data_IF_034180535426
#
_entry.id   IF_034180535426
#
_cell.length_a   1.000
_cell.length_b   1.000
_cell.length_c   1.000
_cell.angle_alpha   90.00
_cell.angle_beta   90.00
_cell.angle_gamma   90.00
#
_symmetry.space_group_name_H-M   'P 1'
#
loop_
_entity.id
_entity.type
_entity.pdbx_description
1 polymer ?
#
# COMPACT_ATOMS: atom_id res chain seq x y z
N UNK A 1 7.53 19.72 -14.33
CA UNK A 1 5.58 19.81 -14.79
C UNK A 1 5.61 18.02 -15.09
N UNK A 2 4.03 17.50 -14.47
CA UNK A 2 4.18 16.28 -14.27
C UNK A 2 3.73 15.84 -16.07
N UNK A 3 4.59 14.99 -16.05
CA UNK A 3 4.47 13.99 -17.83
C UNK A 3 3.13 13.38 -17.29
N UNK A 4 1.99 13.40 -18.09
CA UNK A 4 0.57 12.65 -18.42
C UNK A 4 1.34 11.66 -19.73
N UNK A 5 1.14 10.23 -19.45
CA UNK A 5 1.75 9.10 -19.95
C UNK A 5 0.37 8.73 -20.40
N UNK A 6 -0.13 8.91 -21.55
CA UNK A 6 -1.86 8.73 -22.09
C UNK A 6 -0.88 7.13 -22.92
N UNK A 7 -1.50 5.88 -22.56
CA UNK A 7 -1.53 5.05 -23.39
C UNK A 7 -2.62 5.29 -24.77
N UNK A 8 -2.19 5.39 -26.04
CA UNK A 8 -2.47 5.54 -26.89
C UNK A 8 -3.47 4.05 -27.43
N UNK A 9 -4.63 4.50 -27.95
CA UNK A 9 -5.75 3.95 -28.69
C UNK A 9 -4.97 2.78 -29.77
N UNK A 10 -5.11 1.23 -29.87
CA UNK A 10 -4.52 0.58 -30.49
C UNK A 10 -6.05 0.38 -31.78
N UNK A 11 -5.34 0.74 -33.07
CA UNK A 11 -6.02 0.77 -34.44
C UNK A 11 -6.26 -0.68 -34.27
N UNK A 12 -7.14 -0.82 -35.32
CA UNK A 12 -8.02 -2.52 -35.09
C UNK A 12 -7.47 -3.00 -36.42
N UNK A 13 -6.03 -3.85 -36.02
CA UNK A 13 -5.87 -4.83 -37.22
C UNK A 13 -5.89 -6.48 -36.66
N UNK A 14 -5.88 -7.45 -37.15
CA UNK A 14 -6.29 -8.81 -36.98
C UNK A 14 -5.32 -9.64 -36.24
N UNK A 15 -5.49 -10.48 -35.14
CA UNK A 15 -4.77 -11.74 -35.06
C UNK A 15 -3.72 -11.59 -33.42
N UNK A 16 -4.59 -12.17 -32.78
CA UNK A 16 -3.87 -13.22 -31.51
C UNK A 16 -2.73 -12.71 -30.67
N UNK A 17 -2.81 -13.31 -29.46
CA UNK A 17 -2.68 -13.37 -28.05
C UNK A 17 -2.30 -11.79 -27.44
N UNK A 18 -3.28 -11.34 -26.74
CA UNK A 18 -3.41 -10.37 -25.55
C UNK A 18 -4.07 -11.72 -24.28
N UNK A 19 -3.18 -12.11 -23.12
CA UNK A 19 -3.74 -12.68 -22.07
C UNK A 19 -5.04 -11.78 -21.39
N UNK A 20 -6.53 -11.99 -22.18
CA UNK A 20 -7.31 -11.44 -20.82
C UNK A 20 -7.40 -12.21 -19.44
N UNK A 21 -7.10 -11.04 -18.40
CA UNK A 21 -7.87 -11.73 -16.97
C UNK A 21 -9.00 -11.15 -17.17
N UNK A 22 -9.67 -12.22 -17.13
CA UNK A 22 -11.19 -12.86 -16.95
C UNK A 22 -11.09 -13.53 -15.30
N UNK A 23 -11.77 -12.00 -14.71
CA UNK A 23 -11.82 -12.63 -13.44
C UNK A 23 -13.13 -13.26 -13.68
N UNK A 24 -13.15 -14.11 -13.69
CA UNK A 24 -14.08 -15.52 -13.13
C UNK A 24 -14.50 -14.91 -11.54
N UNK A 25 -15.71 -15.02 -10.97
CA UNK A 25 -15.96 -14.42 -9.49
C UNK A 25 -15.45 -15.17 -7.89
N UNK A 26 -14.84 -16.36 -8.41
CA UNK A 26 -14.31 -17.29 -7.26
C UNK A 26 -12.37 -17.04 -7.05
N UNK A 27 -11.71 -16.41 -7.86
CA UNK A 27 -10.30 -16.30 -7.50
C UNK A 27 -9.94 -14.81 -7.06
N UNK A 28 -9.41 -14.41 -5.74
CA UNK A 28 -8.87 -13.06 -6.01
C UNK A 28 -7.59 -13.68 -5.70
N UNK A 29 -6.81 -12.31 -6.55
CA UNK A 29 -5.00 -12.38 -6.68
C UNK A 29 -4.69 -11.01 -6.17
N UNK A 30 -4.14 -10.97 -5.77
CA UNK A 30 -3.34 -9.60 -5.04
C UNK A 30 -1.93 -10.18 -5.30
N UNK A 31 -1.19 -8.88 -6.07
CA UNK A 31 0.23 -8.68 -7.01
C UNK A 31 0.78 -7.50 -6.47
N UNK A 32 1.98 -7.68 -5.92
CA UNK A 32 2.54 -6.42 -5.27
C UNK A 32 4.31 -6.86 -5.45
N UNK A 33 4.96 -5.89 -6.25
CA UNK A 33 6.29 -5.85 -6.42
C UNK A 33 6.97 -5.07 -5.20
N UNK A 34 8.26 -6.21 -4.70
CA UNK A 34 9.05 -5.79 -3.78
C UNK A 34 10.55 -6.19 -4.21
N UNK A 35 10.58 -4.80 -3.84
CA UNK A 35 12.76 -4.50 -4.12
C UNK A 35 13.02 -5.54 -3.05
N UNK A 36 14.20 -5.99 -2.84
CA UNK A 36 14.92 -6.71 -1.88
C UNK A 36 15.80 -6.02 -1.24
N UNK A 37 16.04 -4.60 -1.62
CA UNK A 37 17.07 -4.01 -0.58
C UNK A 37 18.60 -3.90 -1.44
N UNK A 38 18.32 -4.69 -2.54
CA UNK A 38 20.01 -4.89 -3.18
C UNK A 38 19.87 -3.24 -4.30
N UNK A 39 19.84 -2.32 -3.66
CA UNK A 39 20.29 -1.14 -4.11
C UNK A 39 21.68 -1.34 -5.91
N UNK A 40 21.02 -1.60 -6.73
CA UNK A 40 21.71 -1.79 -7.60
C UNK A 40 21.74 -3.10 -8.72
N UNK A 41 21.23 -3.88 -8.69
CA UNK A 41 20.78 -5.15 -9.22
C UNK A 41 19.56 -5.31 -9.60
N UNK A 42 19.30 -5.12 -11.26
CA UNK A 42 18.24 -5.46 -11.68
C UNK A 42 17.61 -6.81 -11.72
N UNK A 43 18.48 -7.46 -11.33
CA UNK A 43 18.03 -9.22 -11.17
C UNK A 43 17.02 -9.50 -9.47
N UNK A 44 17.31 -8.54 -8.96
CA UNK A 44 17.17 -8.44 -7.45
C UNK A 44 15.32 -8.37 -6.94
N UNK A 45 14.44 -7.61 -8.23
CA UNK A 45 13.39 -7.73 -8.03
C UNK A 45 12.21 -8.92 -7.89
N UNK A 46 11.34 -9.23 -7.12
CA UNK A 46 10.59 -9.98 -6.50
C UNK A 46 9.35 -9.38 -6.27
N UNK A 47 8.39 -10.26 -6.90
CA UNK A 47 6.99 -10.40 -7.21
C UNK A 47 6.49 -11.45 -5.80
N UNK A 48 6.25 -10.35 -5.07
CA UNK A 48 4.69 -11.24 -4.31
C UNK A 48 3.33 -11.66 -4.92
N UNK A 49 2.94 -12.92 -4.59
CA UNK A 49 1.86 -12.86 -5.44
C UNK A 49 1.01 -13.63 -3.90
N UNK A 50 -0.20 -12.78 -3.44
CA UNK A 50 -1.07 -13.35 -2.58
C UNK A 50 -2.36 -13.93 -3.71
N UNK A 51 -2.15 -15.55 -3.31
CA UNK A 51 -3.16 -16.21 -3.85
C UNK A 51 -4.27 -16.80 -3.05
N UNK A 52 -5.92 -17.12 -3.32
CA UNK A 52 -6.80 -17.53 -2.15
C UNK A 52 -7.27 -18.75 -3.17
N UNK A 53 -6.86 -19.92 -2.57
CA UNK A 53 -7.78 -21.29 -2.98
C UNK A 53 -8.81 -22.05 -2.67
N UNK A 54 -9.57 -21.50 -3.31
CA UNK A 54 -11.14 -21.28 -2.48
C UNK A 54 -11.55 -22.92 -2.16
N UNK A 55 -11.09 -23.92 -3.25
CA UNK A 55 -11.02 -25.76 -2.86
C UNK A 55 -10.63 -26.20 -1.40
N UNK A 56 -9.41 -25.63 -1.41
CA UNK A 56 -8.44 -26.16 0.23
C UNK A 56 -8.98 -25.39 1.37
N UNK A 57 -9.67 -24.32 1.12
CA UNK A 57 -9.81 -22.96 2.19
C UNK A 57 -8.02 -22.45 2.31
N UNK A 58 -7.28 -22.59 1.78
CA UNK A 58 -5.76 -22.14 2.28
C UNK A 58 -5.31 -21.08 1.19
N UNK A 59 -4.52 -20.11 1.69
CA UNK A 59 -4.21 -19.06 0.97
C UNK A 59 -2.61 -19.00 1.12
N UNK A 60 -1.99 -18.32 0.15
CA UNK A 60 -0.69 -18.67 -0.65
C UNK A 60 -0.34 -16.84 -0.52
N UNK A 61 1.01 -17.08 -0.02
CA UNK A 61 2.08 -15.64 -0.34
C UNK A 61 3.27 -16.23 -1.17
N UNK A 62 3.33 -16.27 -2.58
CA UNK A 62 4.17 -16.41 -3.10
C UNK A 62 5.21 -15.61 -3.57
N UNK A 63 6.47 -15.88 -3.42
CA UNK A 63 7.78 -14.94 -3.75
C UNK A 63 8.29 -15.76 -5.21
N UNK A 64 8.00 -14.52 -6.08
CA UNK A 64 8.94 -14.97 -7.25
C UNK A 64 9.77 -13.84 -7.72
N UNK A 65 11.09 -14.39 -8.57
CA UNK A 65 12.04 -13.71 -8.85
C UNK A 65 11.97 -13.07 -10.37
N UNK A 66 12.29 -11.50 -10.34
CA UNK A 66 12.25 -11.69 -11.80
C UNK A 66 13.26 -10.93 -12.54
N UNK A 67 13.68 -11.80 -13.65
CA UNK A 67 14.94 -11.57 -14.39
C UNK A 67 14.75 -10.97 -15.45
N UNK A 68 15.14 -10.29 -16.05
CA UNK A 68 15.00 -9.17 -17.19
C UNK A 68 15.10 -10.43 -18.49
N UNK A 69 16.08 -11.12 -18.55
CA UNK A 69 16.54 -12.27 -18.97
C UNK A 69 15.66 -13.30 -19.81
N UNK A 70 14.73 -13.54 -20.74
CA UNK A 70 14.47 -14.70 -21.64
C UNK A 70 12.99 -15.49 -20.84
N UNK A 71 11.87 -14.82 -21.33
CA UNK A 71 10.85 -15.66 -21.18
C UNK A 71 10.53 -15.78 -19.66
N UNK A 72 10.38 -15.32 -18.99
CA UNK A 72 9.27 -15.53 -17.53
C UNK A 72 9.17 -16.84 -16.91
N UNK A 73 9.89 -17.71 -17.05
CA UNK A 73 9.60 -19.23 -16.37
C UNK A 73 10.30 -18.81 -14.77
N UNK A 74 9.13 -19.13 -14.49
CA UNK A 74 9.29 -18.97 -12.51
C UNK A 74 10.58 -19.64 -12.38
N UNK A 75 11.72 -19.44 -11.96
CA UNK A 75 12.80 -19.83 -11.80
C UNK A 75 12.77 -18.86 -10.54
N UNK A 76 12.38 -19.52 -9.39
CA UNK A 76 12.71 -19.23 -7.93
C UNK A 76 11.97 -20.24 -7.18
N UNK A 77 12.71 -20.42 -6.23
CA UNK A 77 12.28 -20.67 -4.96
C UNK A 77 10.77 -20.57 -4.54
N UNK A 78 10.09 -20.99 -4.37
CA UNK A 78 8.88 -20.24 -4.21
C UNK A 78 8.58 -20.72 -2.35
N UNK A 79 8.44 -19.74 -1.79
CA UNK A 79 8.30 -19.44 0.05
C UNK A 79 7.26 -19.09 0.29
N UNK A 80 6.49 -20.20 0.74
CA UNK A 80 4.74 -20.33 1.57
C UNK A 80 4.89 -19.74 2.87
N UNK A 81 4.11 -18.84 3.06
CA UNK A 81 3.48 -18.49 4.37
C UNK A 81 2.77 -19.59 5.31
N UNK A 82 3.75 -20.23 5.91
CA UNK A 82 2.79 -21.15 7.07
C UNK A 82 2.17 -20.14 8.14
N UNK A 83 0.74 -20.51 8.58
CA UNK A 83 0.32 -20.32 9.80
C UNK A 83 0.53 -21.28 10.74
N UNK A 84 1.02 -21.16 11.95
CA UNK A 84 1.33 -21.87 12.92
C UNK A 84 0.48 -22.13 13.82
N UNK A 85 -1.20 -21.36 13.60
CA UNK A 85 -2.38 -21.55 14.09
C UNK A 85 -2.91 -22.41 14.04
N UNK A 86 -4.19 -23.15 14.69
CA UNK A 86 -5.08 -24.25 14.88
C UNK A 86 -6.10 -22.94 13.92
N UNK A 87 -6.23 -22.22 13.98
CA UNK A 87 -7.45 -21.10 13.43
C UNK A 87 -6.52 -20.81 11.90
N UNK A 88 -6.80 -20.74 10.65
CA UNK A 88 -6.61 -20.39 9.76
C UNK A 88 -7.55 -19.10 9.61
N UNK A 89 -6.55 -18.10 8.35
CA UNK A 89 -7.10 -16.91 8.68
C UNK A 89 -7.94 -17.29 7.08
N UNK A 90 -10.01 -16.63 6.75
CA UNK A 90 -10.33 -16.75 6.08
C UNK A 90 -9.77 -15.48 4.67
N UNK A 91 -8.90 -14.47 5.17
CA UNK A 91 -8.67 -13.90 4.07
C UNK A 91 -7.35 -13.29 4.35
N UNK A 92 -6.89 -13.12 3.46
CA UNK A 92 -5.17 -12.64 3.57
C UNK A 92 -4.98 -11.46 2.64
N UNK A 93 -4.07 -10.64 3.37
CA UNK A 93 -4.12 -8.78 2.47
C UNK A 93 -2.62 -8.64 2.49
N UNK A 94 -1.46 -8.49 1.30
CA UNK A 94 -0.04 -8.34 1.45
C UNK A 94 -0.72 -6.53 1.87
N UNK A 95 -0.36 -6.15 3.03
CA UNK A 95 -0.54 -4.22 3.19
C UNK A 95 -0.05 -3.61 3.08
N UNK A 96 1.48 -3.87 3.02
CA UNK A 96 2.66 -3.32 2.44
C UNK A 96 4.16 -4.01 2.45
N UNK A 97 5.07 -3.53 1.44
CA UNK A 97 6.41 -4.04 1.98
C UNK A 97 7.24 -3.00 2.09
N UNK A 98 8.46 -3.49 2.28
CA UNK A 98 9.96 -2.63 2.11
C UNK A 98 11.21 -3.61 2.85
N UNK A 99 12.05 -3.07 1.56
CA UNK A 99 13.38 -4.49 2.18
C UNK A 99 13.41 -5.53 2.47
N UNK A 100 12.60 -5.99 1.74
CA UNK A 100 12.26 -7.20 1.41
C UNK A 100 11.93 -8.15 2.45
N UNK A 101 11.20 -7.04 3.52
CA UNK A 101 10.03 -7.36 4.56
C UNK A 101 8.48 -6.95 4.03
N UNK A 102 7.54 -7.77 4.40
CA UNK A 102 5.97 -8.05 4.04
C UNK A 102 5.38 -7.56 5.53
N UNK A 103 4.46 -6.81 5.43
CA UNK A 103 3.36 -6.75 6.55
C UNK A 103 1.88 -7.59 5.85
N UNK A 104 1.65 -8.81 6.33
CA UNK A 104 0.55 -9.58 6.10
C UNK A 104 -0.72 -8.88 7.37
N UNK A 105 -1.97 -8.50 6.57
CA UNK A 105 -3.19 -8.46 7.17
C UNK A 105 -3.86 -9.36 7.33
N UNK A 106 -4.58 -10.31 8.37
CA UNK A 106 -5.05 -11.61 8.32
C UNK A 106 -6.50 -11.28 8.91
N UNK A 107 -7.42 -11.68 7.92
CA UNK A 107 -8.94 -11.93 8.73
C UNK A 107 -9.05 -13.37 9.28
N UNK A 108 -9.88 -13.55 10.50
CA UNK A 108 -10.15 -14.61 10.68
C UNK A 108 -11.96 -14.99 10.88
N UNK A 109 -12.51 -13.40 10.95
CA UNK A 109 -14.15 -13.76 10.85
C UNK A 109 -14.88 -12.66 9.36
N UNK A 110 -15.63 -12.83 9.12
CA UNK A 110 -16.00 -11.88 8.19
C UNK A 110 -16.73 -10.55 8.46
N UNK A 111 -16.57 -10.26 9.93
CA UNK A 111 -17.11 -9.31 10.87
C UNK A 111 -15.57 -8.90 10.95
N UNK A 112 -15.38 -7.39 10.14
CA UNK A 112 -13.79 -6.53 9.70
C UNK A 112 -13.18 -6.66 11.23
N UNK A 113 -13.82 -6.64 12.10
CA UNK A 113 -13.19 -6.34 13.16
C UNK A 113 -11.90 -7.67 14.02
N UNK A 114 -11.72 -8.14 13.38
CA UNK A 114 -10.44 -9.20 13.60
C UNK A 114 -9.71 -9.38 12.89
N UNK A 115 -8.39 -8.16 12.64
CA UNK A 115 -7.44 -7.98 11.61
C UNK A 115 -6.71 -8.69 12.37
N UNK A 116 -5.31 -9.57 12.16
CA UNK A 116 -4.17 -9.64 12.93
C UNK A 116 -3.06 -9.17 11.92
N UNK A 117 -1.98 -8.72 12.10
CA UNK A 117 -0.72 -8.21 11.38
C UNK A 117 0.03 -9.51 12.12
N UNK A 118 1.11 -9.69 10.73
CA UNK A 118 2.43 -10.60 10.50
C UNK A 118 3.25 -9.68 9.90
N UNK A 119 4.39 -9.60 10.34
CA UNK A 119 5.49 -9.10 9.52
C UNK A 119 6.41 -10.77 9.02
N UNK A 120 6.30 -10.74 8.26
CA UNK A 120 6.83 -11.76 7.35
C UNK A 120 8.13 -11.81 6.53
N UNK A 121 8.98 -12.50 6.26
CA UNK A 121 10.55 -12.32 6.03
C UNK A 121 10.66 -13.16 4.60
N UNK A 122 9.95 -13.06 3.15
CA UNK A 122 10.02 -14.21 1.94
C UNK A 122 11.01 -14.56 1.87
N UNK A 123 11.94 -13.90 2.26
CA UNK A 123 13.78 -14.63 2.08
C UNK A 123 14.15 -15.96 2.90
N UNK A 124 13.30 -15.40 4.14
CA UNK A 124 13.63 -16.55 5.58
C UNK A 124 12.79 -17.40 5.59
N UNK A 125 11.60 -17.50 4.99
CA UNK A 125 10.02 -18.00 5.83
C UNK A 125 10.10 -17.62 6.95
N UNK A 126 10.44 -16.85 8.02
CA UNK A 126 9.99 -16.68 9.03
C UNK A 126 9.19 -15.36 9.11
N UNK A 127 7.87 -15.78 9.89
CA UNK A 127 7.20 -14.48 10.32
C UNK A 127 7.17 -14.47 11.77
N UNK A 128 6.15 -13.39 12.30
CA UNK A 128 6.09 -13.11 13.66
C UNK A 128 4.78 -12.21 13.51
N UNK A 129 4.07 -12.36 14.36
CA UNK A 129 2.58 -11.49 14.63
C UNK A 129 3.39 -9.83 15.32
N UNK A 130 2.55 -9.56 14.90
CA UNK A 130 2.66 -8.05 15.57
C UNK A 130 2.12 -7.48 16.70
N UNK A 131 1.81 -6.92 17.57
CA UNK A 131 0.78 -6.22 18.18
C UNK A 131 0.14 -5.76 17.59
N UNK A 132 -1.28 -5.49 18.41
CA UNK A 132 -2.29 -4.92 17.93
C UNK A 132 -2.41 -3.43 17.99
N UNK A 133 -2.73 -2.94 17.15
CA UNK A 133 -2.75 -1.30 17.65
C UNK A 133 -3.68 -1.18 18.56
N UNK A 134 -3.89 0.07 18.82
CA UNK A 134 -5.01 0.24 19.99
C UNK A 134 -6.51 0.69 19.49
N UNK A 135 -6.56 0.85 18.05
CA UNK A 135 -7.76 0.77 17.20
C UNK A 135 -7.63 -0.10 16.66
N UNK A 136 -8.11 -1.32 16.90
CA UNK A 136 -7.69 -2.65 16.02
C UNK A 136 -9.54 -3.06 15.43
N UNK A 137 -10.27 -1.87 15.94
CA UNK A 137 -11.80 -2.49 15.78
C UNK A 137 -12.36 -1.72 14.59
N UNK A 138 -11.54 -0.51 13.81
CA UNK A 138 -11.83 0.16 12.72
C UNK A 138 -11.93 -0.39 11.13
N UNK A 139 -12.71 -0.11 11.17
CA UNK A 139 -13.13 -0.48 9.47
C UNK A 139 -12.17 0.50 9.21
N UNK A 140 -11.49 0.63 8.15
CA UNK A 140 -10.37 1.36 7.54
C UNK A 140 -9.14 1.53 7.83
N UNK A 141 -8.03 0.95 8.79
CA UNK A 141 -6.58 1.12 9.47
C UNK A 141 -5.87 0.81 7.64
N UNK A 142 -5.14 1.70 7.36
CA UNK A 142 -3.79 1.77 6.56
C UNK A 142 -2.75 1.13 7.51
N UNK A 143 -1.96 0.36 6.96
CA UNK A 143 -0.33 0.36 7.21
C UNK A 143 0.43 0.38 5.99
N UNK A 144 1.61 0.99 6.80
CA UNK A 144 2.61 1.67 6.12
C UNK A 144 3.86 0.93 6.77
N UNK A 145 5.23 0.24 5.67
CA UNK A 145 6.58 0.01 6.63
C UNK A 145 7.34 0.58 6.01
N UNK A 146 8.53 0.88 6.98
CA UNK A 146 9.47 1.89 6.51
C UNK A 146 10.64 1.85 6.77
N UNK A 147 12.00 1.99 6.51
CA UNK A 147 12.96 1.79 7.38
C UNK A 147 13.77 3.26 7.70
N UNK A 148 13.62 3.77 8.99
CA UNK A 148 14.31 4.86 8.84
C UNK A 148 15.83 4.78 9.33
N UNK A 149 16.19 5.95 8.45
CA UNK A 149 17.67 5.68 8.74
C UNK A 149 18.47 6.54 10.17
N UNK A 150 17.84 7.34 10.63
CA UNK A 150 18.10 7.65 11.33
C UNK A 150 17.99 7.04 13.28
N UNK A 151 17.17 6.29 12.93
CA UNK A 151 17.02 5.78 14.52
C UNK A 151 18.17 4.32 13.59
N UNK A 152 17.58 3.72 12.49
CA UNK A 152 18.75 2.76 12.23
C UNK A 152 17.43 1.14 12.55
N UNK A 153 16.89 1.51 12.18
CA UNK A 153 15.60 0.54 12.03
C UNK A 153 14.22 0.24 11.69
N UNK A 154 13.81 -0.48 11.47
CA UNK A 154 11.64 -0.79 10.65
C UNK A 154 11.10 0.09 11.55
N UNK A 155 10.59 0.69 11.18
CA UNK A 155 9.07 1.46 11.92
C UNK A 155 8.13 1.71 10.87
N UNK A 156 6.82 0.92 11.85
CA UNK A 156 5.26 0.44 10.74
C UNK A 156 4.34 1.97 11.13
N UNK A 157 3.73 2.31 10.48
CA UNK A 157 2.74 3.27 10.78
C UNK A 157 1.31 3.22 11.04
N UNK A 158 -0.06 3.60 11.49
CA UNK A 158 -0.89 2.78 11.07
C UNK A 158 -1.81 4.18 11.10
N UNK A 159 -2.47 4.58 10.12
CA UNK A 159 -3.64 5.63 9.97
C UNK A 159 -5.01 4.73 9.63
N UNK A 160 -6.18 5.68 9.73
CA UNK A 160 -7.56 5.31 9.85
C UNK A 160 -8.29 6.08 9.15
N UNK A 161 -9.29 5.54 8.57
CA UNK A 161 -10.60 6.44 8.19
C UNK A 161 -11.25 6.93 9.08
N UNK A 162 -11.12 8.32 9.81
CA UNK A 162 -11.65 8.29 11.18
C UNK A 162 -10.87 10.03 11.65
N UNK A 163 -11.74 10.94 11.84
CA UNK A 163 -11.17 12.48 12.35
C UNK A 163 -10.60 12.36 13.55
N UNK A 164 -11.42 11.55 14.75
CA UNK A 164 -11.29 11.40 15.88
C UNK A 164 -10.04 10.45 16.62
N UNK A 165 -9.64 9.29 15.32
CA UNK A 165 -8.37 8.50 15.77
C UNK A 165 -6.91 9.44 15.21
N UNK A 166 -6.55 9.23 16.39
CA UNK A 166 -4.79 9.74 16.37
C UNK A 166 -4.15 8.69 15.06
N UNK A 167 -3.25 9.11 14.29
CA UNK A 167 -1.91 7.73 13.62
C UNK A 167 -1.21 7.23 14.90
N UNK A 168 -0.80 6.02 14.69
CA UNK A 168 -0.10 5.14 15.72
C UNK A 168 1.32 4.89 14.98
N UNK A 169 2.07 4.51 15.69
CA UNK A 169 3.50 4.33 15.05
C UNK A 169 4.00 3.14 15.74
N UNK A 170 4.47 1.84 15.15
CA UNK A 170 5.73 0.53 15.76
C UNK A 170 6.64 0.64 15.48
N UNK A 171 7.92 0.91 16.60
CA UNK A 171 9.02 0.90 16.33
C UNK A 171 9.70 -0.27 17.10
N UNK A 172 10.60 -1.25 16.07
CA UNK A 172 10.99 -2.55 16.78
C UNK A 172 12.15 -2.09 18.34
N UNK A 173 12.89 -1.13 17.86
CA UNK A 173 13.91 -0.34 19.33
C UNK A 173 12.70 -0.11 20.54
N UNK A 174 11.97 0.91 20.54
CA UNK A 174 10.82 1.03 21.19
C UNK A 174 10.35 -0.63 22.03
N UNK A 175 10.08 -0.84 23.01
CA UNK A 175 9.31 -1.48 23.68
C UNK A 175 8.61 -2.75 23.01
N UNK A 176 8.63 -3.43 22.01
CA UNK A 176 7.45 -3.69 20.91
C UNK A 176 6.05 -3.28 21.05
N UNK A 177 5.30 -1.96 21.30
CA UNK A 177 3.93 -1.15 21.64
C UNK A 177 3.73 -0.24 20.91
N UNK A 178 2.94 -0.07 20.20
CA UNK A 178 2.42 1.17 19.65
C UNK A 178 2.28 2.35 20.21
N UNK A 179 2.66 3.55 19.59
CA UNK A 179 2.20 4.79 20.55
C UNK A 179 1.82 5.35 19.47
N UNK A 180 1.05 6.71 20.09
CA UNK A 180 0.16 7.81 19.02
C UNK A 180 1.40 8.77 18.60
N UNK A 181 0.77 9.22 17.70
CA UNK A 181 1.51 10.12 16.30
C UNK A 181 0.01 11.23 16.74
N UNK A 182 0.82 12.56 17.20
CA UNK A 182 0.72 13.88 17.46
C UNK A 182 -0.91 14.00 15.89
N UNK A 183 -1.95 14.74 15.97
CA UNK A 183 -3.03 14.82 15.07
C UNK A 183 -2.15 15.80 13.83
N UNK A 184 -2.64 15.93 12.98
CA UNK A 184 -2.08 16.88 11.94
C UNK A 184 -2.74 18.28 12.59
N UNK A 185 -1.84 19.66 12.38
CA UNK A 185 -1.79 20.75 12.89
C UNK A 185 -2.73 21.80 12.10
N UNK A 186 -3.28 21.02 10.85
CA UNK A 186 -3.68 21.82 10.06
C UNK A 186 -5.89 21.33 9.56
N UNK A 187 -5.45 20.63 10.49
CA UNK A 187 -6.99 19.52 11.06
C UNK A 187 -7.27 18.92 9.95
N UNK A 188 -6.39 18.04 9.40
CA UNK A 188 -6.06 17.15 8.29
C UNK A 188 -6.59 15.67 8.65
N UNK A 189 -7.37 15.35 8.43
CA UNK A 189 -7.78 13.55 8.50
C UNK A 189 -7.50 12.45 7.48
N UNK A 190 -7.17 11.31 8.12
CA UNK A 190 -6.92 10.10 6.93
C UNK A 190 -8.03 9.63 6.11
N UNK A 191 -7.63 9.66 4.76
CA UNK A 191 -8.72 9.35 4.00
C UNK A 191 -8.23 8.93 2.79
N UNK A 192 -7.77 7.44 3.21
CA UNK A 192 -7.41 6.65 1.85
C UNK A 192 -8.61 5.79 1.81
N UNK A 193 -8.92 5.99 0.44
CA UNK A 193 -10.30 4.97 0.32
C UNK A 193 -9.48 4.11 -1.28
N UNK A 194 -9.57 3.10 -1.10
CA UNK A 194 -9.05 1.67 -2.38
C UNK A 194 -7.75 1.28 -1.83
N UNK A 195 -7.06 2.17 -1.01
CA UNK A 195 -5.96 1.59 -0.56
C UNK A 195 -5.71 0.86 0.91
N UNK A 196 -5.29 -0.48 1.28
CA UNK A 196 -4.57 -0.68 2.30
C UNK A 196 -2.99 -0.17 3.12
N UNK A 197 -2.32 -0.11 1.63
CA UNK A 197 -0.72 0.20 2.01
C UNK A 197 -0.42 2.19 2.11
N UNK A 198 0.04 2.36 3.00
CA UNK A 198 0.59 3.67 2.77
C UNK A 198 2.08 3.67 2.41
N UNK A 199 2.60 4.24 0.91
CA UNK A 199 3.79 3.87 0.55
C UNK A 199 4.67 4.70 1.46
N UNK A 200 6.00 4.27 1.20
CA UNK A 200 7.23 4.82 2.00
C UNK A 200 8.31 5.25 0.86
N UNK A 201 8.45 6.70 0.73
CA UNK A 201 8.90 7.23 -0.33
C UNK A 201 9.98 8.49 0.50
N UNK A 202 11.27 8.36 0.08
CA UNK A 202 12.42 9.69 0.37
C UNK A 202 11.79 9.83 2.11
N UNK A 203 11.75 8.41 2.87
CA UNK A 203 12.06 9.39 4.63
C UNK A 203 10.52 9.09 4.78
N UNK A 204 9.33 9.14 3.89
CA UNK A 204 8.09 9.34 4.62
C UNK A 204 6.93 8.74 4.00
N UNK A 205 6.24 8.12 4.63
CA UNK A 205 4.78 8.02 4.55
C UNK A 205 4.20 8.33 3.70
N UNK A 206 3.28 8.22 2.82
CA UNK A 206 2.68 9.09 1.78
C UNK A 206 0.80 8.71 1.88
N UNK A 207 0.03 9.10 2.16
CA UNK A 207 -1.52 9.13 1.87
C UNK A 207 -2.42 10.21 1.66
N UNK A 208 -3.67 9.78 1.10
CA UNK A 208 -4.66 10.98 0.97
C UNK A 208 -5.31 11.51 1.72
N UNK A 209 -5.27 12.83 2.35
CA UNK A 209 -5.97 13.09 3.35
C UNK A 209 -7.09 14.35 2.78
N UNK A 210 -7.87 14.51 3.78
CA UNK A 210 -9.10 15.39 3.60
C UNK A 210 -9.13 16.40 4.69
N UNK A 211 -9.27 17.93 4.50
CA UNK A 211 -10.04 18.49 5.06
C UNK A 211 -11.03 19.16 4.93
N UNK A 212 -11.79 19.62 6.26
CA UNK A 212 -13.21 20.15 5.72
C UNK A 212 -14.39 18.85 6.05
N UNK A 213 -15.95 19.67 6.41
CA UNK A 213 -16.48 18.57 6.46
C UNK A 213 -17.80 18.23 5.00
N UNK A 214 -17.50 16.53 4.71
CA UNK A 214 -18.18 16.04 3.89
C UNK A 214 -19.73 16.63 3.48
N UNK A 215 -20.53 17.44 4.26
CA UNK A 215 -21.61 17.73 3.98
C UNK A 215 -21.39 19.47 3.79
N UNK A 216 -20.24 19.89 3.64
CA UNK A 216 -19.62 21.34 2.82
C UNK A 216 -19.11 21.41 1.52
N UNK A 217 -18.73 22.31 0.62
CA UNK A 217 -18.23 22.39 -0.84
C UNK A 217 -16.80 22.82 -0.37
N UNK A 218 -16.45 23.36 0.82
CA UNK A 218 -15.02 23.83 1.48
C UNK A 218 -14.33 22.48 1.54
N UNK A 219 -14.84 20.87 1.17
CA UNK A 219 -13.91 19.64 1.19
C UNK A 219 -12.60 19.83 0.31
N UNK A 220 -11.11 19.90 0.96
CA UNK A 220 -10.73 19.71 0.10
C UNK A 220 -9.14 18.91 0.11
N UNK A 221 -8.70 17.78 -0.83
CA UNK A 221 -7.91 17.07 -0.94
C UNK A 221 -6.62 17.52 -1.03
N UNK A 222 -5.34 16.73 -0.10
CA UNK A 222 -3.92 16.74 -0.46
C UNK A 222 -3.47 15.08 -0.22
N UNK A 223 -2.18 15.15 -0.58
CA UNK A 223 -1.19 14.03 -0.32
C UNK A 223 -0.68 14.53 0.97
N UNK A 224 -0.51 13.89 2.03
CA UNK A 224 -0.14 14.14 3.03
C UNK A 224 0.69 12.95 3.34
N UNK A 225 2.10 13.64 3.48
CA UNK A 225 3.09 13.27 3.87
C UNK A 225 3.74 13.64 5.59
N UNK A 226 4.25 12.10 6.09
CA UNK A 226 4.73 12.04 7.56
C UNK A 226 6.00 11.67 7.35
N UNK A 227 7.21 12.26 7.67
CA UNK A 227 8.25 11.83 7.53
C UNK A 227 8.52 11.22 9.59
N UNK A 228 9.18 9.93 8.52
CA UNK A 228 9.54 9.15 9.99
C UNK A 228 10.19 9.13 10.88
N UNK A 229 11.37 9.89 10.57
CA UNK A 229 12.67 10.44 11.81
C UNK A 229 12.83 11.44 12.41
N UNK A 230 11.74 12.41 12.02
CA UNK A 230 11.14 13.17 12.57
C UNK A 230 10.09 13.44 13.03
N UNK A 231 9.29 12.92 12.73
CA UNK A 231 7.42 12.56 13.03
C UNK A 231 6.85 13.69 12.72
N UNK A 232 7.29 14.59 11.72
CA UNK A 232 6.61 15.87 11.06
C UNK A 232 5.84 15.32 10.25
N UNK A 233 4.86 16.15 9.84
CA UNK A 233 3.67 16.07 8.76
C UNK A 233 4.02 17.18 7.80
N UNK A 234 3.64 16.68 6.26
CA UNK A 234 3.76 17.85 5.52
C UNK A 234 2.86 17.31 4.33
N UNK A 235 2.50 18.67 3.64
CA UNK A 235 1.25 18.78 2.92
C UNK A 235 1.55 18.97 1.54
N UNK A 236 0.90 18.16 0.41
CA UNK A 236 2.20 17.97 -0.60
C UNK A 236 0.25 18.28 -1.24
N UNK A 237 0.57 19.52 -2.55
CA UNK A 237 -1.08 19.90 -3.33
C UNK A 237 -1.15 18.72 -4.11
N UNK A 238 -2.45 18.46 -4.82
CA UNK A 238 -2.69 17.48 -5.45
C UNK A 238 -2.21 17.99 -7.28
N UNK A 239 -2.13 17.95 -8.11
CA UNK A 239 -1.91 18.58 -9.51
C UNK A 239 -3.18 19.44 -9.81
N UNK A 240 -2.98 20.61 -10.10
CA UNK A 240 -4.26 21.10 -10.86
C UNK A 240 -5.12 20.07 -11.87
N UNK A 241 -4.59 19.30 -12.66
CA UNK A 241 -5.46 18.39 -13.65
C UNK A 241 -6.78 17.51 -12.74
N UNK A 242 -6.13 17.48 -11.21
CA UNK A 242 -7.18 16.78 -10.63
C UNK A 242 -7.72 17.49 -9.97
N UNK A 243 -8.00 18.73 -10.11
CA UNK A 243 -9.22 19.72 -9.82
C UNK A 243 -10.33 19.24 -9.92
N UNK A 244 -10.76 18.45 -11.34
CA UNK A 244 -11.97 17.56 -11.42
C UNK A 244 -12.47 16.58 -10.45
N UNK A 245 -11.08 16.22 -10.20
CA UNK A 245 -11.63 14.96 -9.39
C UNK A 245 -11.73 15.89 -8.09
N UNK A 246 -11.43 16.40 -7.46
CA UNK A 246 -12.21 17.31 -5.99
C UNK A 246 -13.21 17.65 -5.74
N UNK A 247 -13.83 18.40 -7.09
CA UNK A 247 -14.40 18.77 -7.18
C UNK A 247 -15.92 17.67 -7.80
N UNK A 248 -15.71 16.52 -7.96
CA UNK A 248 -16.27 15.80 -7.65
C UNK A 248 -16.47 14.65 -6.80
N UNK A 249 -15.57 14.90 -5.77
CA UNK A 249 -15.58 14.01 -4.41
C UNK A 249 -15.05 12.99 -4.70
N UNK A 250 -14.20 12.75 -5.98
CA UNK A 250 -13.55 11.89 -5.85
C UNK A 250 -12.18 11.48 -5.02
N UNK A 251 -12.03 10.22 -4.57
CA UNK A 251 -10.93 10.01 -3.82
C UNK A 251 -9.70 10.11 -5.12
N UNK A 252 -8.42 9.80 -4.48
CA UNK A 252 -7.29 9.98 -5.07
C UNK A 252 -6.94 8.23 -4.11
N UNK A 253 -6.02 8.06 -5.07
CA UNK A 253 -5.24 6.49 -4.20
C UNK A 253 -3.76 7.34 -4.58
N UNK A 254 -2.74 6.90 -3.57
CA UNK A 254 -1.60 6.88 -3.03
C UNK A 254 -1.24 6.00 -3.76
N UNK A 255 0.11 5.36 -4.40
CA UNK A 255 0.96 4.50 -4.52
C UNK A 255 2.15 4.80 -5.34
N UNK A 256 3.46 4.25 -4.96
CA UNK A 256 4.97 4.16 -5.36
C UNK A 256 5.12 3.68 -6.35
N UNK A 257 5.67 3.74 -7.51
CA UNK A 257 6.55 3.50 -8.79
C UNK A 257 7.72 4.11 -9.23
N UNK A 258 8.97 2.78 -9.20
CA UNK A 258 10.16 3.44 -9.14
C UNK A 258 10.81 4.95 -8.42
N UNK A 259 10.85 4.69 -6.93
CA UNK A 259 10.66 5.60 -5.94
C UNK A 259 10.62 6.74 -6.09
N UNK A 260 9.12 7.28 -6.76
CA UNK A 260 8.62 8.35 -7.08
C UNK A 260 7.20 7.91 -6.50
N UNK A 261 6.02 9.27 -5.77
CA UNK A 261 5.07 9.24 -5.78
C UNK A 261 4.16 9.01 -6.86
N UNK A 262 3.20 8.16 -6.72
CA UNK A 262 2.18 8.36 -7.93
C UNK A 262 0.71 8.51 -7.34
N UNK A 263 -0.10 9.29 -7.92
CA UNK A 263 -1.57 9.12 -7.51
C UNK A 263 -1.94 8.97 -8.78
N UNK A 264 -3.70 7.67 -8.31
CA UNK A 264 -4.84 7.70 -9.39
C UNK A 264 -6.14 7.71 -8.77
N UNK A 265 -6.66 7.10 -9.79
CA UNK A 265 -8.17 7.42 -9.21
C UNK A 265 -8.77 6.40 -10.25
N UNK A 266 -9.59 5.20 -9.45
CA UNK A 266 -10.30 4.06 -9.88
C UNK A 266 -11.61 4.13 -10.13
N UNK A 267 -12.17 5.98 -9.91
CA UNK A 267 -13.55 6.07 -9.50
C UNK A 267 -14.10 6.66 -11.03
N UNK A 268 -13.77 7.07 -12.79
CA UNK A 268 -13.76 7.49 -13.30
C UNK A 268 -14.77 6.55 -14.07
N UNK A 269 -16.06 7.09 -14.34
CA UNK A 269 -17.46 6.53 -14.82
C UNK A 269 -17.30 5.55 -16.18
N UNK A 270 -16.11 5.73 -16.50
CA UNK A 270 -15.54 5.78 -18.13
C UNK A 270 -14.68 4.23 -17.98
N UNK A 271 -14.10 3.52 -16.75
CA UNK A 271 -13.12 2.86 -16.60
C UNK A 271 -11.85 3.07 -17.01
N UNK A 272 -11.51 4.13 -17.31
CA UNK A 272 -10.03 4.22 -17.20
C UNK A 272 -9.84 4.81 -16.44
N UNK A 273 -8.31 4.08 -16.32
CA UNK A 273 -7.12 4.12 -15.27
C UNK A 273 -6.48 5.68 -15.68
N UNK A 274 -6.11 6.58 -14.61
CA UNK A 274 -5.46 7.40 -15.29
C UNK A 274 -3.98 7.59 -13.85
N UNK A 275 -2.75 7.51 -14.63
CA UNK A 275 -1.84 7.54 -12.97
C UNK A 275 -0.79 9.01 -13.73
N UNK A 276 -0.77 9.50 -12.04
CA UNK A 276 0.05 11.43 -12.32
C UNK A 276 1.43 10.55 -11.39
N UNK A 277 2.05 10.79 -11.91
CA UNK A 277 3.30 10.97 -10.82
C UNK A 277 4.04 12.39 -10.82
N UNK A 278 4.24 12.64 -9.61
CA UNK A 278 4.81 13.33 -8.55
C UNK A 278 6.20 13.65 -8.67
N UNK A 279 6.34 14.44 -9.99
CA UNK A 279 7.94 14.79 -10.00
C UNK A 279 8.85 16.02 -9.40
N UNK A 280 9.28 15.75 -8.53
CA UNK A 280 10.24 17.11 -8.30
C UNK A 280 9.44 17.73 -6.73
N UNK A 281 8.71 16.88 -5.59
CA UNK A 281 7.74 17.79 -4.82
C UNK A 281 8.74 18.16 -3.30
N UNK A 282 8.79 19.20 -3.51
CA UNK A 282 9.27 19.69 -2.33
C UNK A 282 7.93 19.44 -0.94
N UNK A 283 8.77 18.55 0.05
CA UNK A 283 8.35 18.65 1.34
C UNK A 283 8.36 19.45 2.20
N UNK A 284 7.30 20.92 2.03
CA UNK A 284 7.33 21.90 3.00
C UNK A 284 7.07 21.80 4.32
N UNK A 285 7.95 21.91 5.43
CA UNK A 285 7.81 21.92 6.72
C UNK A 285 7.66 22.65 7.80
#
# INVERSE_FOLDING_TARGET
>A
MPTEVEEKKPVPHDQKDKGVLVSNNTEQMYVDVVDDGTKNDPNSQKLLICQWFPQDDTISIDCLNLSPSAAAQPVGNIRRLDFHSIYKPRRLHLACCCDGLAIIAAYYDIDVRQIRYLLWNPSTGESAPLPDPQFPDYSGIFVGLGYDLASGGYKIVATYLSRDCPGEILAKKSGCSWRYIDKHSRGIFSHNIGTYCLPFVNGAFHWTGMRGDYSMPSISQSVVSFSISNEVYGDIPLPEQLSCLQRRRITCVISALDGMLCVYSNSDLQGTFKLWVLKDYDVKG
#
